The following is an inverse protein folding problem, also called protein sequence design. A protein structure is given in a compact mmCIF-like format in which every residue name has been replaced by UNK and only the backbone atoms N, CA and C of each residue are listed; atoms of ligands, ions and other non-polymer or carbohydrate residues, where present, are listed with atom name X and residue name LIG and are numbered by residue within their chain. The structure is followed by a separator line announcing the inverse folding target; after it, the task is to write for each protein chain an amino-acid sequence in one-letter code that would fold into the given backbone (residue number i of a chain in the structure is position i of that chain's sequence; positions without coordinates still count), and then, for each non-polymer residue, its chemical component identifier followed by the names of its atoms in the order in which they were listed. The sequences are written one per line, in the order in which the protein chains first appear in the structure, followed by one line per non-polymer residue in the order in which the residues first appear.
data_IF_109788284520
#
_entry.id   IF_109788284520
#
_cell.length_a   1.000
_cell.length_b   1.000
_cell.length_c   1.000
_cell.angle_alpha   90.00
_cell.angle_beta   90.00
_cell.angle_gamma   90.00
#
_symmetry.space_group_name_H-M   'P 1'
#
loop_
_entity.id
_entity.type
_entity.pdbx_description
1 polymer ?
#
# COMPACT_ATOMS: atom_id res chain seq x y z
N UNK A 1 -28.12 -15.53 -26.81
CA UNK A 1 -27.66 -15.49 -25.70
C UNK A 1 -26.44 -14.80 -25.02
N UNK A 2 -26.07 -13.50 -24.57
CA UNK A 2 -24.97 -13.13 -24.73
C UNK A 2 -24.43 -13.60 -23.48
N UNK A 3 -23.52 -14.87 -23.56
CA UNK A 3 -23.09 -15.80 -22.28
C UNK A 3 -21.85 -15.39 -21.96
N UNK A 4 -20.97 -14.19 -22.39
CA UNK A 4 -19.26 -14.07 -22.48
C UNK A 4 -19.28 -13.56 -21.48
N UNK A 5 -18.07 -13.57 -20.96
CA UNK A 5 -17.35 -12.48 -19.42
C UNK A 5 -18.09 -11.20 -19.74
N UNK A 6 -18.25 -10.32 -18.13
CA UNK A 6 -18.56 -8.86 -18.33
C UNK A 6 -17.42 -8.12 -18.77
N UNK A 7 -17.40 -6.91 -19.96
CA UNK A 7 -16.40 -6.15 -19.90
C UNK A 7 -16.32 -5.24 -19.17
N UNK A 8 -15.07 -4.25 -19.08
CA UNK A 8 -14.58 -3.34 -18.16
C UNK A 8 -15.66 -2.50 -18.19
N UNK A 9 -16.77 -1.76 -19.49
CA UNK A 9 -17.48 -1.20 -19.12
C UNK A 9 -19.18 -1.50 -18.76
N UNK A 10 -18.93 -2.79 -18.84
CA UNK A 10 -20.29 -3.44 -18.11
C UNK A 10 -20.36 -3.23 -16.58
N UNK A 11 -18.81 -3.38 -16.02
CA UNK A 11 -18.62 -3.24 -14.67
C UNK A 11 -18.79 -2.36 -13.98
N UNK A 12 -18.30 -1.09 -15.05
CA UNK A 12 -18.41 0.55 -14.54
C UNK A 12 -20.04 0.97 -14.75
N UNK A 13 -20.89 0.29 -15.47
CA UNK A 13 -22.59 0.28 -14.82
C UNK A 13 -22.63 -0.38 -14.05
N UNK A 14 -22.21 -1.43 -13.43
CA UNK A 14 -22.61 -2.26 -12.62
C UNK A 14 -22.00 -1.41 -11.27
N UNK A 15 -21.35 -0.50 -11.41
CA UNK A 15 -20.49 -0.02 -9.60
C UNK A 15 -21.27 1.17 -10.13
N UNK A 16 -21.58 2.05 -10.89
CA UNK A 16 -22.50 3.13 -11.15
C UNK A 16 -24.12 3.02 -10.09
N UNK A 17 -24.53 1.50 -11.04
CA UNK A 17 -25.99 1.32 -10.51
C UNK A 17 -26.21 0.99 -9.17
N UNK A 18 -25.00 0.66 -8.27
CA UNK A 18 -24.69 0.37 -6.88
C UNK A 18 -24.66 1.92 -6.53
N UNK A 19 -24.03 3.05 -6.95
CA UNK A 19 -23.77 3.89 -5.88
C UNK A 19 -24.91 4.76 -6.16
N UNK A 20 -25.99 4.73 -7.37
CA UNK A 20 -27.21 5.29 -7.31
C UNK A 20 -28.10 4.14 -6.55
N UNK A 21 -28.02 3.50 -5.55
CA UNK A 21 -28.72 2.46 -5.23
C UNK A 21 -29.75 1.91 -5.58
N UNK A 22 -29.52 1.15 -7.44
CA UNK A 22 -30.21 0.53 -7.94
C UNK A 22 -30.18 -1.00 -7.56
N UNK A 23 -31.38 -1.84 -7.26
CA UNK A 23 -31.75 -3.13 -7.50
C UNK A 23 -30.64 -3.91 -8.23
N UNK A 24 -30.20 -4.96 -8.18
CA UNK A 24 -28.96 -5.72 -9.23
C UNK A 24 -29.86 -6.40 -10.33
N UNK A 25 -31.71 -6.43 -9.99
CA UNK A 25 -32.10 -6.65 -11.54
C UNK A 25 -32.52 -5.55 -12.44
N UNK A 26 -32.32 -4.32 -12.06
CA UNK A 26 -32.43 -3.06 -12.48
C UNK A 26 -31.21 -3.03 -13.82
N UNK A 27 -30.31 -3.15 -12.82
CA UNK A 27 -28.61 -2.96 -13.52
C UNK A 27 -28.40 -3.97 -14.75
N UNK A 28 -29.18 -5.35 -13.91
CA UNK A 28 -28.89 -6.36 -15.08
C UNK A 28 -29.72 -6.15 -16.46
N UNK A 29 -30.78 -5.67 -15.90
CA UNK A 29 -31.63 -5.18 -17.62
C UNK A 29 -30.77 -4.47 -18.08
N UNK A 30 -30.18 -3.15 -17.86
CA UNK A 30 -29.68 -2.03 -18.30
C UNK A 30 -28.67 -2.50 -19.16
N UNK A 31 -28.05 -4.01 -18.44
CA UNK A 31 -26.71 -4.53 -19.30
C UNK A 31 -27.17 -5.77 -20.27
N UNK A 32 -28.54 -5.67 -20.67
CA UNK A 32 -28.83 -6.81 -21.46
C UNK A 32 -28.40 -8.05 -21.12
N UNK A 33 -28.35 -8.43 -19.21
CA UNK A 33 -27.02 -9.71 -18.56
C UNK A 33 -28.54 -10.18 -17.56
N UNK A 34 -28.35 -11.36 -17.68
CA UNK A 34 -28.85 -11.88 -16.17
C UNK A 34 -28.96 -11.40 -14.84
N UNK A 35 -30.07 -11.37 -13.89
CA UNK A 35 -29.41 -10.46 -12.65
C UNK A 35 -28.51 -11.35 -12.02
N UNK A 36 -28.60 -12.59 -11.87
CA UNK A 36 -27.84 -13.83 -11.47
C UNK A 36 -26.26 -13.30 -12.07
N UNK A 37 -25.92 -12.64 -13.20
CA UNK A 37 -24.33 -12.39 -13.64
C UNK A 37 -24.27 -11.29 -13.10
N UNK A 38 -24.61 -10.36 -12.75
CA UNK A 38 -24.51 -9.14 -11.65
C UNK A 38 -24.62 -9.41 -10.39
N UNK A 39 -25.24 -10.53 -9.42
CA UNK A 39 -24.97 -10.46 -8.40
C UNK A 39 -23.94 -11.37 -8.00
N UNK A 40 -23.31 -12.68 -8.84
CA UNK A 40 -22.34 -13.05 -8.74
C UNK A 40 -20.94 -12.24 -8.56
N UNK A 41 -21.13 -11.09 -9.96
CA UNK A 41 -19.76 -10.43 -9.91
C UNK A 41 -19.55 -9.50 -8.57
N UNK A 42 -20.77 -8.79 -8.15
CA UNK A 42 -20.73 -8.26 -7.41
C UNK A 42 -20.13 -9.04 -5.99
N UNK A 43 -20.66 -9.91 -5.27
CA UNK A 43 -20.72 -10.81 -4.37
C UNK A 43 -19.17 -11.25 -4.46
N UNK A 44 -18.72 -11.69 -5.40
CA UNK A 44 -17.27 -11.87 -6.00
C UNK A 44 -16.06 -11.22 -5.87
N UNK A 45 -16.17 -9.77 -5.77
CA UNK A 45 -15.48 -8.85 -6.01
C UNK A 45 -16.05 -7.30 -4.57
N UNK A 46 -16.16 -8.14 -3.62
CA UNK A 46 -16.22 -7.23 -2.62
C UNK A 46 -17.68 -7.09 -2.18
N UNK A 47 -18.92 -7.77 -2.63
CA UNK A 47 -20.25 -7.02 -1.99
C UNK A 47 -20.63 -5.45 -3.00
N UNK A 48 -21.40 -4.95 -2.20
CA UNK A 48 -22.51 -4.36 -2.72
C UNK A 48 -21.67 -3.31 -2.29
N UNK A 49 -21.11 -3.40 -1.43
CA UNK A 49 -20.70 -1.69 -0.35
C UNK A 49 -19.45 -1.32 -1.05
N UNK A 50 -18.25 -2.26 -1.31
CA UNK A 50 -16.98 -2.50 -1.35
C UNK A 50 -16.62 -2.44 -3.19
N UNK A 51 -17.94 -3.01 -3.91
CA UNK A 51 -17.82 -3.10 -5.42
C UNK A 51 -16.60 -2.29 -6.33
N UNK A 52 -15.74 -2.74 -6.77
CA UNK A 52 -15.35 -1.96 -7.71
C UNK A 52 -14.76 -2.29 -9.13
N UNK A 53 -15.19 -1.56 -10.22
CA UNK A 53 -15.16 -2.05 -10.90
C UNK A 53 -13.73 -2.11 -12.02
N UNK A 54 -12.79 -2.13 -11.22
CA UNK A 54 -11.39 -2.25 -12.34
C UNK A 54 -10.70 -2.81 -11.19
N UNK A 55 -11.07 -3.16 -9.99
CA UNK A 55 -10.50 -4.49 -9.18
C UNK A 55 -11.24 -5.91 -9.43
N UNK A 56 -12.37 -5.40 -10.20
CA UNK A 56 -13.30 -6.85 -10.67
C UNK A 56 -12.81 -6.94 -12.09
N UNK A 57 -12.32 -6.16 -12.93
CA UNK A 57 -11.87 -6.85 -14.12
C UNK A 57 -10.38 -7.12 -14.32
N UNK A 58 -9.44 -6.42 -13.85
CA UNK A 58 -8.56 -7.33 -13.01
C UNK A 58 -8.36 -8.42 -12.41
N UNK A 59 -8.99 -8.55 -11.22
CA UNK A 59 -8.99 -10.17 -11.06
C UNK A 59 -9.97 -10.91 -11.64
N UNK A 60 -10.52 -10.69 -12.82
CA UNK A 60 -10.74 -11.61 -13.51
C UNK A 60 -10.06 -11.85 -14.89
N UNK A 61 -9.20 -10.37 -15.47
CA UNK A 61 -8.33 -11.53 -16.39
C UNK A 61 -6.73 -12.27 -15.21
N UNK A 62 -6.62 -11.65 -14.55
CA UNK A 62 -5.74 -12.80 -13.83
C UNK A 62 -5.99 -14.44 -12.98
N UNK A 63 -7.36 -14.50 -13.21
CA UNK A 63 -7.80 -15.56 -13.01
C UNK A 63 -7.82 -16.40 -14.17
N UNK A 64 -7.66 -15.63 -15.53
CA UNK A 64 -7.82 -15.93 -16.73
C UNK A 64 -6.36 -16.08 -16.91
N UNK A 65 -5.41 -15.58 -16.33
CA UNK A 65 -4.02 -16.01 -16.61
C UNK A 65 -3.34 -16.89 -16.05
N UNK A 66 -3.74 -16.79 -14.65
CA UNK A 66 -3.10 -18.34 -14.07
C UNK A 66 -3.52 -19.23 -14.07
N UNK A 67 -5.12 -19.67 -14.80
CA UNK A 67 -5.88 -20.81 -15.66
C UNK A 67 -4.35 -21.20 -16.79
N UNK A 68 -4.11 -20.52 -17.77
CA UNK A 68 -3.34 -20.64 -18.23
C UNK A 68 -1.45 -21.00 -18.29
N UNK A 69 -1.59 -20.71 -16.83
CA UNK A 69 0.08 -20.81 -16.30
C UNK A 69 -0.09 -22.45 -15.38
N UNK A 70 -1.13 -22.81 -14.81
CA UNK A 70 -1.17 -23.76 -14.07
C UNK A 70 0.09 -25.55 -14.43
N UNK A 71 1.13 -25.32 -14.09
CA UNK A 71 1.94 -26.25 -14.09
C UNK A 71 3.54 -25.88 -13.57
N UNK A 72 4.02 -26.58 -12.50
CA UNK A 72 4.15 -27.25 -11.67
C UNK A 72 4.34 -26.61 -10.30
N UNK A 73 3.45 -26.51 -9.06
CA UNK A 73 3.79 -25.79 -7.73
C UNK A 73 4.92 -26.13 -7.38
N UNK A 74 6.02 -24.93 -7.10
CA UNK A 74 7.17 -24.96 -6.56
C UNK A 74 7.08 -25.00 -5.05
N UNK A 75 8.41 -25.13 -4.34
CA UNK A 75 8.26 -25.56 -2.60
C UNK A 75 6.96 -24.83 -2.13
N UNK A 76 6.36 -25.29 -1.37
CA UNK A 76 5.17 -25.02 -0.92
C UNK A 76 5.95 -23.38 -0.20
N UNK A 77 5.73 -22.19 -0.03
CA UNK A 77 5.76 -21.40 1.17
C UNK A 77 6.36 -21.76 2.72
N UNK A 78 7.25 -21.48 3.10
CA UNK A 78 7.22 -21.91 4.68
C UNK A 78 6.06 -21.54 5.58
N UNK A 79 5.63 -22.90 6.41
CA UNK A 79 4.62 -22.81 7.20
C UNK A 79 4.32 -21.38 8.24
N UNK A 80 3.21 -20.48 7.79
CA UNK A 80 3.38 -19.41 8.36
C UNK A 80 3.54 -19.36 9.94
N UNK A 81 4.37 -18.92 10.38
CA UNK A 81 5.00 -19.37 11.81
C UNK A 81 3.86 -18.97 12.72
N UNK A 82 2.97 -18.35 12.62
CA UNK A 82 1.63 -18.18 13.07
C UNK A 82 0.18 -18.45 12.81
N UNK A 83 0.24 -19.71 12.35
CA UNK A 83 -1.37 -20.28 11.49
C UNK A 83 -1.88 -19.58 11.09
N UNK A 84 -1.76 -18.59 10.59
CA UNK A 84 -2.39 -17.74 9.02
C UNK A 84 -2.77 -18.42 8.42
N UNK A 85 -3.94 -17.88 7.89
CA UNK A 85 -4.31 -18.68 6.53
C UNK A 85 -3.60 -17.83 5.39
N UNK A 86 -2.84 -18.43 4.58
CA UNK A 86 -2.04 -18.26 3.19
C UNK A 86 -2.59 -17.70 2.43
N UNK A 87 -4.09 -17.88 2.25
CA UNK A 87 -4.62 -17.13 1.26
C UNK A 87 -5.22 -15.73 1.52
N UNK A 88 -5.44 -15.57 3.11
CA UNK A 88 -5.74 -14.04 3.46
C UNK A 88 -4.39 -13.28 3.56
N UNK A 89 -3.28 -13.80 4.14
CA UNK A 89 -2.64 -13.10 3.70
C UNK A 89 -1.68 -12.29 2.43
N UNK A 90 -2.10 -13.50 1.38
CA UNK A 90 -1.95 -13.12 0.08
C UNK A 90 -3.09 -11.77 -0.25
N UNK A 91 -4.46 -12.43 -0.04
CA UNK A 91 -5.10 -11.23 -0.07
C UNK A 91 -4.78 -9.46 0.07
N UNK A 92 -4.54 -9.77 1.49
CA UNK A 92 -4.09 -8.43 2.46
C UNK A 92 -2.89 -7.90 1.62
N UNK A 93 -1.79 -9.32 0.88
CA UNK A 93 -0.66 -8.25 0.45
C UNK A 93 -0.98 -7.49 -1.41
N UNK A 94 -2.57 -8.26 -1.54
CA UNK A 94 -2.67 -7.35 -2.76
C UNK A 94 -3.09 -5.91 -2.59
N UNK A 95 -4.46 -5.80 -1.77
CA UNK A 95 -4.75 -4.49 -1.28
C UNK A 95 -3.75 -3.20 -0.73
N UNK A 96 -2.87 -4.16 0.43
CA UNK A 96 -1.48 -3.06 0.57
C UNK A 96 -0.66 -2.90 -0.47
N UNK A 97 -0.36 -3.78 -1.52
CA UNK A 97 0.20 -3.18 -3.05
C UNK A 97 -0.55 -1.92 -3.50
N UNK A 98 -2.10 -2.25 -3.32
CA UNK A 98 -2.93 -1.11 -4.10
C UNK A 98 -2.92 -0.05 -3.26
N UNK A 99 -2.80 0.22 -2.28
CA UNK A 99 -2.28 1.19 -1.51
C UNK A 99 -1.39 2.15 -1.70
N UNK A 100 -0.21 1.13 -2.00
CA UNK A 100 1.07 2.00 -2.06
C UNK A 100 1.06 2.28 -3.85
N UNK A 101 0.22 1.98 -4.48
CA UNK A 101 0.09 2.29 -6.05
C UNK A 101 -0.63 3.35 -6.22
N UNK A 102 -1.51 3.43 -5.37
CA UNK A 102 -2.36 4.94 -5.57
C UNK A 102 -1.49 5.64 -4.39
N UNK A 103 -0.78 5.95 -4.01
CA UNK A 103 0.38 6.81 -3.12
C UNK A 103 1.29 7.33 -4.27
N UNK A 104 0.77 6.91 -5.80
CA UNK A 104 2.29 7.04 -6.54
C UNK A 104 3.04 6.03 -6.88
N UNK A 105 3.61 5.30 -6.17
CA UNK A 105 4.78 4.19 -5.82
C UNK A 105 4.11 2.98 -7.36
N UNK A 106 5.59 3.35 -7.83
CA UNK A 106 5.10 2.02 -9.54
C UNK A 106 4.98 0.85 -8.93
N UNK A 107 4.02 -0.24 -9.93
CA UNK A 107 3.54 -1.53 -9.37
C UNK A 107 4.67 -2.38 -8.71
N UNK A 108 6.03 -2.45 -9.51
CA UNK A 108 6.87 -3.26 -8.80
C UNK A 108 7.21 -2.98 -7.51
N UNK A 109 7.46 -1.52 -7.22
CA UNK A 109 8.26 -1.15 -5.60
C UNK A 109 7.79 -1.09 -5.13
N UNK A 110 5.55 -0.75 -5.40
CA UNK A 110 4.49 -1.20 -4.34
C UNK A 110 4.72 -2.60 -3.79
N UNK A 111 5.39 -3.32 -5.01
CA UNK A 111 4.84 -4.88 -4.52
C UNK A 111 6.15 -5.62 -4.01
N UNK A 112 7.41 -4.72 -3.94
CA UNK A 112 8.38 -5.47 -2.83
C UNK A 112 8.12 -4.39 -1.69
N UNK A 113 7.59 -3.47 -1.80
CA UNK A 113 7.14 -2.64 0.26
C UNK A 113 6.17 -3.20 0.41
N UNK A 114 5.27 -3.91 -0.24
CA UNK A 114 3.84 -5.13 0.35
C UNK A 114 4.47 -6.07 1.10
N UNK A 115 5.70 -6.71 0.27
CA UNK A 115 6.45 -7.99 0.66
C UNK A 115 7.43 -7.69 2.18
N UNK A 116 8.45 -6.57 2.09
CA UNK A 116 9.04 -6.20 3.15
C UNK A 116 7.98 -5.91 4.62
N UNK A 117 7.07 -5.15 4.08
CA UNK A 117 6.42 -4.80 5.40
C UNK A 117 5.48 -5.88 5.93
N UNK A 118 5.05 -7.07 5.76
CA UNK A 118 4.16 -8.04 5.82
C UNK A 118 5.30 -9.23 6.07
N UNK A 119 6.64 -8.87 6.02
CA UNK A 119 7.48 -9.94 6.60
C UNK A 119 7.58 -10.05 7.71
N UNK A 120 7.63 -11.25 8.52
CA UNK A 120 7.71 -11.71 10.01
C UNK A 120 8.90 -11.71 10.69
N UNK A 121 9.74 -11.81 9.29
CA UNK A 121 11.35 -11.57 9.61
C UNK A 121 11.98 -10.08 9.69
N UNK A 122 11.33 -9.22 9.25
CA UNK A 122 11.58 -7.60 9.66
C UNK A 122 12.38 -7.59 7.88
N UNK A 123 12.53 -8.16 7.47
CA UNK A 123 13.89 -7.89 6.57
C UNK A 123 13.88 -8.69 5.34
N UNK A 124 14.24 -8.82 4.36
CA UNK A 124 14.26 -9.84 2.95
C UNK A 124 15.52 -9.36 2.19
N UNK A 125 16.67 -10.63 2.38
CA UNK A 125 17.50 -10.50 0.95
C UNK A 125 16.89 -10.49 -0.60
N UNK A 126 17.84 -9.71 -0.94
CA UNK A 126 17.40 -9.97 -2.75
C UNK A 126 16.96 -11.51 -2.95
N UNK A 127 17.16 -12.40 -3.16
CA UNK A 127 16.97 -13.78 -3.35
C UNK A 127 15.38 -14.17 -2.50
N UNK A 128 15.52 -13.62 -1.84
CA UNK A 128 14.10 -13.62 -0.75
C UNK A 128 12.81 -13.10 -1.56
N UNK A 129 13.43 -12.35 -1.44
CA UNK A 129 12.37 -11.09 -2.69
C UNK A 129 12.05 -11.56 -3.99
N UNK A 130 13.15 -12.60 -4.65
CA UNK A 130 12.72 -12.86 -6.13
C UNK A 130 11.91 -14.27 -5.79
N UNK A 131 12.15 -14.97 -4.97
CA UNK A 131 11.46 -15.97 -4.74
C UNK A 131 9.52 -15.54 -4.15
N UNK A 132 9.89 -14.59 -2.73
CA UNK A 132 8.33 -14.58 -2.70
C UNK A 132 7.59 -13.79 -3.80
N UNK A 133 8.11 -12.78 -4.91
CA UNK A 133 7.14 -11.79 -5.73
C UNK A 133 7.53 -12.60 -7.32
N UNK A 134 8.04 -13.87 -7.28
CA UNK A 134 8.51 -14.44 -9.06
C UNK A 134 8.52 -13.82 -9.53
N UNK A 135 9.70 -13.02 -9.71
CA UNK A 135 10.31 -12.10 -10.50
C UNK A 135 11.49 -11.69 -10.54
N UNK A 136 12.24 -11.28 -11.51
CA UNK A 136 13.95 -11.64 -12.29
C UNK A 136 14.39 -10.66 -11.09
N UNK A 137 15.62 -11.46 -10.79
CA UNK A 137 16.56 -10.60 -10.02
C UNK A 137 16.47 -9.11 -10.48
N UNK A 138 16.94 -8.83 -11.67
CA UNK A 138 17.26 -7.59 -12.23
C UNK A 138 15.53 -6.72 -12.09
N UNK A 139 14.72 -7.04 -12.25
CA UNK A 139 13.20 -6.68 -11.20
C UNK A 139 13.72 -6.30 -10.06
N UNK A 140 13.84 -6.81 -8.87
CA UNK A 140 13.86 -6.52 -7.74
C UNK A 140 15.61 -5.84 -7.20
N UNK A 141 16.13 -5.73 -8.04
CA UNK A 141 17.73 -4.66 -8.24
C UNK A 141 17.01 -2.96 -8.64
N UNK A 142 16.40 -3.13 -9.49
CA UNK A 142 15.90 -1.84 -10.30
C UNK A 142 14.46 -1.19 -8.96
N UNK A 143 14.42 -2.32 -8.65
CA UNK A 143 12.79 -1.75 -7.30
C UNK A 143 13.33 -1.26 -6.16
N UNK A 144 14.59 -2.35 -5.82
CA UNK A 144 15.54 -1.98 -4.58
C UNK A 144 16.00 -0.26 -4.78
N UNK A 145 16.97 -0.17 -5.92
CA UNK A 145 17.71 0.78 -6.06
C UNK A 145 16.65 2.45 -6.11
N UNK A 146 15.16 2.14 -6.73
CA UNK A 146 14.49 2.92 -6.64
C UNK A 146 14.05 3.48 -5.18
N UNK A 147 13.72 2.05 -4.51
CA UNK A 147 13.24 2.97 -3.10
C UNK A 147 14.26 3.16 -2.15
N UNK A 148 15.49 3.01 -2.36
CA UNK A 148 16.46 3.55 -1.46
C UNK A 148 16.52 5.27 -2.03
N UNK A 149 16.74 5.66 -3.25
CA UNK A 149 16.65 6.72 -3.76
C UNK A 149 15.34 7.20 -3.19
N UNK A 150 14.13 6.96 -2.99
CA UNK A 150 13.64 7.15 -2.22
C UNK A 150 13.45 7.26 -0.79
N UNK A 151 14.54 6.37 -0.15
CA UNK A 151 14.48 6.60 1.26
C UNK A 151 13.42 5.56 1.68
N UNK A 152 12.78 5.05 1.08
CA UNK A 152 11.60 3.58 1.39
C UNK A 152 12.06 2.39 1.63
N UNK A 153 12.91 2.40 1.58
CA UNK A 153 13.85 0.98 1.92
C UNK A 153 15.35 1.25 2.30
N UNK A 154 15.51 0.70 3.52
CA UNK A 154 17.19 0.74 3.84
C UNK A 154 18.03 -0.53 3.67
N UNK A 155 19.46 -0.50 3.39
CA UNK A 155 20.12 -1.55 3.23
C UNK A 155 20.39 -1.84 4.58
N UNK A 156 20.50 -2.85 5.16
CA UNK A 156 21.05 -3.66 6.12
C UNK A 156 22.34 -4.66 6.11
N UNK A 157 23.44 -4.61 6.79
CA UNK A 157 24.44 -6.03 6.81
C UNK A 157 24.00 -6.63 7.84
N UNK A 158 23.42 -8.11 7.93
CA UNK A 158 23.28 -8.72 8.40
C UNK A 158 24.66 -9.43 8.88
N UNK A 159 24.60 -10.35 10.30
CA UNK A 159 25.89 -11.37 11.12
C UNK A 159 26.62 -11.98 9.87
N UNK A 160 26.07 -12.21 8.99
CA UNK A 160 26.57 -13.20 7.82
C UNK A 160 27.16 -12.13 6.64
N UNK A 161 27.44 -10.92 6.61
CA UNK A 161 27.70 -10.27 5.53
C UNK A 161 26.37 -9.58 4.68
N UNK A 162 25.44 -10.53 4.61
CA UNK A 162 24.18 -10.69 3.45
C UNK A 162 23.89 -9.09 3.60
N UNK A 163 23.52 -8.52 2.37
CA UNK A 163 22.50 -7.37 2.24
C UNK A 163 21.17 -7.77 2.39
N UNK A 164 20.52 -7.47 3.51
CA UNK A 164 19.01 -7.34 3.75
C UNK A 164 18.34 -5.98 3.81
N UNK A 165 17.25 -5.66 3.02
CA UNK A 165 16.41 -4.84 2.99
C UNK A 165 15.26 -4.64 3.96
N UNK A 166 14.89 -4.09 4.50
CA UNK A 166 14.14 -3.54 5.53
C UNK A 166 12.78 -2.30 4.92
N UNK A 167 12.22 -1.99 5.02
CA UNK A 167 11.21 -1.29 5.00
C UNK A 167 11.74 0.18 6.48
N UNK A 168 12.64 1.09 6.21
CA UNK A 168 12.64 2.01 6.99
C UNK A 168 11.02 2.72 7.56
N UNK A 169 10.94 2.50 8.81
CA UNK A 169 9.63 3.09 9.57
C UNK A 169 9.87 4.93 9.76
N UNK A 170 11.12 5.32 9.38
CA UNK A 170 11.42 6.35 9.42
C UNK A 170 10.82 7.27 8.38
N UNK A 171 10.23 6.24 6.78
CA UNK A 171 9.76 6.64 5.63
C UNK A 171 8.50 7.51 5.92
N UNK A 172 7.67 7.37 7.03
CA UNK A 172 6.71 7.84 7.11
C UNK A 172 6.55 9.54 8.22
N UNK A 173 7.83 9.23 8.53
CA UNK A 173 8.23 10.10 9.34
C UNK A 173 9.32 11.47 8.50
N UNK A 174 9.78 11.10 7.27
CA UNK A 174 10.61 11.61 6.75
C UNK A 174 10.07 11.94 5.42
N UNK A 175 8.44 11.28 5.29
CA UNK A 175 7.59 11.69 3.99
C UNK A 175 6.71 13.08 4.69
N UNK A 176 6.48 13.24 5.72
CA UNK A 176 5.99 14.44 6.62
C UNK A 176 6.51 15.56 6.89
N UNK A 177 7.98 15.01 6.89
CA UNK A 177 8.91 16.50 7.38
C UNK A 177 9.33 16.85 5.74
N UNK A 178 9.71 16.15 4.87
CA UNK A 178 9.41 16.46 3.35
C UNK A 178 8.39 17.06 3.22
N UNK A 179 6.62 16.73 3.15
CA UNK A 179 6.32 17.63 3.37
C UNK A 179 5.68 18.92 4.27
N UNK A 180 6.09 18.96 4.82
CA UNK A 180 6.33 20.29 6.05
C UNK A 180 7.70 21.06 4.84
N UNK A 181 9.02 20.66 4.85
CA UNK A 181 9.16 22.12 4.10
C UNK A 181 9.22 22.30 2.75
N UNK A 182 7.94 21.95 1.73
CA UNK A 182 7.10 22.13 0.31
C UNK A 182 6.44 22.95 1.23
N UNK A 183 6.15 22.57 1.86
CA UNK A 183 4.54 23.18 2.20
C UNK A 183 5.44 25.00 3.27
N UNK A 184 6.41 24.62 3.76
CA UNK A 184 7.23 26.11 3.62
C UNK A 184 7.51 27.02 3.09
N UNK A 185 8.20 26.17 2.35
CA UNK A 185 8.58 26.76 0.90
C UNK A 185 7.28 27.86 -0.54
N UNK A 186 6.36 27.10 -0.10
CA UNK A 186 4.99 27.87 -0.71
C UNK A 186 4.91 29.04 -0.01
N UNK A 187 5.00 28.86 1.42
CA UNK A 187 5.19 29.98 2.36
C UNK A 187 5.86 31.12 2.36
N UNK A 188 6.97 30.67 1.78
CA UNK A 188 8.02 31.65 1.47
C UNK A 188 7.95 32.22 0.41
N UNK A 189 7.53 31.75 -0.85
CA UNK A 189 7.56 32.00 -1.75
C UNK A 189 5.87 32.88 -2.25
N UNK A 190 4.97 33.02 -1.29
CA UNK A 190 3.82 33.47 -0.93
C UNK A 190 3.97 35.25 -0.40
N UNK A 191 4.66 34.75 0.72
CA UNK A 191 5.82 36.23 1.41
C UNK A 191 6.44 37.52 0.09
N UNK A 192 7.72 36.37 -0.78
CA UNK A 192 7.69 37.21 -1.74
C UNK A 192 7.25 37.84 -2.01
N UNK A 193 5.82 37.37 -2.77
CA UNK A 193 4.81 37.85 -3.80
C UNK A 193 4.05 38.95 -3.33
N UNK A 194 4.04 39.26 -1.72
CA UNK A 194 3.30 40.42 -1.28
C UNK A 194 3.98 41.44 -1.30
N UNK A 195 5.65 41.33 -1.37
CA UNK A 195 6.56 42.36 -1.86
C UNK A 195 6.76 42.72 -2.63
N UNK A 196 6.24 41.90 -4.10
CA UNK A 196 6.18 42.39 -5.28
C UNK A 196 4.84 43.09 -5.51
N UNK A 197 4.05 42.04 -5.53
CA UNK A 197 2.47 43.07 -5.39
C UNK A 197 2.02 43.96 -4.48
N UNK A 198 2.87 44.31 -3.60
CA UNK A 198 2.13 45.66 -2.79
C UNK A 198 1.38 44.96 -1.70
N UNK A 199 1.74 45.20 -0.42
CA UNK A 199 0.89 44.61 1.45
C UNK A 199 -0.48 45.41 1.09
N UNK A 200 -0.47 46.31 0.56
CA UNK A 200 -1.57 47.26 0.44
C UNK A 200 -3.10 46.98 -0.59
N UNK A 201 -2.41 45.90 -1.38
CA UNK A 201 -3.10 45.38 -2.70
C UNK A 201 -4.57 44.33 -2.26
N UNK A 202 -5.38 44.15 -2.87
CA UNK A 202 -5.90 42.46 -2.43
C UNK A 202 -5.37 41.42 -2.91
N UNK A 203 -4.09 41.57 -3.73
CA UNK A 203 -3.59 40.24 -4.31
C UNK A 203 -2.65 40.01 -3.02
N UNK A 204 -1.68 41.32 -2.53
CA UNK A 204 -0.78 40.92 -1.21
C UNK A 204 -1.41 40.74 -0.03
N UNK A 205 -2.95 40.62 0.17
CA UNK A 205 -3.93 40.43 1.46
C UNK A 205 -4.09 38.93 1.07
N UNK A 206 -4.53 38.61 -0.22
CA UNK A 206 -4.56 36.79 -0.18
C UNK A 206 -3.25 35.98 -0.09
N UNK A 207 -2.06 36.47 -0.58
CA UNK A 207 -1.08 35.94 -0.06
C UNK A 207 -0.26 35.81 0.76
N UNK A 208 -0.32 37.22 1.71
CA UNK A 208 -0.39 37.07 3.27
C UNK A 208 -1.32 36.24 3.98
N UNK A 209 -2.48 35.64 4.15
CA UNK A 209 -3.55 35.03 4.59
C UNK A 209 -3.27 33.58 4.34
N UNK A 210 -2.35 33.47 2.60
CA UNK A 210 -1.63 31.83 2.49
C UNK A 210 -0.69 31.84 2.72
N UNK A 211 0.49 32.62 3.02
CA UNK A 211 1.72 32.30 3.89
C UNK A 211 1.38 31.96 4.89
N UNK A 212 0.44 32.49 6.01
CA UNK A 212 -0.31 32.48 7.56
C UNK A 212 -0.67 31.07 7.58
N UNK A 213 -1.38 30.70 6.72
CA UNK A 213 -2.05 29.49 6.65
C UNK A 213 -1.37 28.42 6.74
N UNK A 214 -0.36 28.42 5.80
CA UNK A 214 0.38 27.24 5.32
C UNK A 214 1.46 27.40 6.35
N UNK A 215 2.14 28.38 6.72
CA UNK A 215 3.19 27.73 8.34
C UNK A 215 2.78 27.53 9.46
N UNK A 216 1.51 27.76 9.70
CA UNK A 216 0.58 27.11 10.80
C UNK A 216 0.41 25.66 10.30
N UNK A 217 -0.05 25.50 8.84
CA UNK A 217 -0.03 23.73 8.49
C UNK A 217 1.40 22.95 8.61
N UNK A 218 2.69 23.69 8.36
CA UNK A 218 3.75 23.29 8.20
C UNK A 218 4.59 22.74 9.42
N UNK A 219 4.51 23.81 10.17
CA UNK A 219 4.71 23.58 11.63
C UNK A 219 3.92 22.49 12.16
N UNK A 220 2.74 22.56 12.50
CA UNK A 220 2.04 21.32 13.12
C UNK A 220 2.08 19.99 12.21
N UNK A 221 2.67 19.80 10.64
CA UNK A 221 2.69 18.72 10.35
C UNK A 221 4.32 18.14 11.11
N UNK A 222 5.42 19.37 11.03
CA UNK A 222 6.78 18.88 11.84
C UNK A 222 6.29 18.29 13.38
N UNK A 223 5.45 19.08 14.31
CA UNK A 223 4.99 19.01 15.39
C UNK A 223 4.47 17.33 15.74
N UNK A 224 3.31 17.16 14.34
CA UNK A 224 3.09 15.52 14.45
C UNK A 224 4.39 14.33 14.26
N UNK A 225 5.02 14.93 13.60
CA UNK A 225 6.04 13.80 13.07
C UNK A 225 6.82 13.71 14.43
N UNK A 226 7.28 14.90 14.37
CA UNK A 226 8.25 14.62 16.12
C UNK A 226 7.78 13.89 17.32
N UNK A 227 6.61 14.11 17.31
CA UNK A 227 5.46 13.25 18.13
C UNK A 227 5.13 11.85 17.94
N UNK A 228 5.31 11.07 16.75
CA UNK A 228 4.72 9.78 16.08
C UNK A 228 6.13 9.13 16.11
N UNK A 229 7.12 10.04 15.89
CA UNK A 229 9.05 9.05 15.93
C UNK A 229 8.55 8.56 17.65
N UNK A 230 8.35 9.22 18.78
CA UNK A 230 8.01 8.19 20.12
C UNK A 230 7.37 6.97 19.84
N UNK A 231 6.40 6.89 18.96
CA UNK A 231 5.35 5.96 18.72
C UNK A 231 5.75 4.80 18.32
N UNK A 232 6.41 5.19 16.51
CA UNK A 232 6.92 4.84 16.25
C UNK A 232 8.15 3.45 16.62
N UNK A 233 8.91 4.09 17.96
CA UNK A 233 10.33 3.67 18.78
C UNK A 233 9.63 2.78 19.28
N UNK A 234 8.63 2.63 19.86
CA UNK A 234 8.16 2.31 21.40
C UNK A 234 8.47 0.37 20.74
N UNK A 235 9.28 -0.15 20.84
CA UNK A 235 9.49 -1.87 20.69
C UNK A 235 8.14 -2.19 21.27
N UNK A 236 7.81 -3.33 20.78
CA UNK A 236 6.95 -4.61 20.86
C UNK A 236 8.21 -5.31 21.61
N UNK A 237 8.37 -5.33 23.17
CA UNK A 237 8.87 -6.16 24.06
C UNK A 237 8.34 -7.57 23.52
N UNK A 238 9.18 -8.50 22.88
CA UNK A 238 9.55 -9.50 22.55
C UNK A 238 9.21 -10.21 23.55
N UNK A 239 7.90 -10.89 24.18
CA UNK A 239 8.05 -11.88 24.96
C UNK A 239 8.82 -13.37 25.02
N UNK A 240 10.02 -13.20 25.30
CA UNK A 240 11.12 -14.20 25.19
C UNK A 240 11.66 -14.02 26.66
N UNK A 241 11.14 -14.58 28.12
CA UNK A 241 11.72 -16.09 28.44
C UNK A 241 10.84 -16.23 29.51
N UNK A 242 10.06 -17.46 29.07
CA UNK A 242 9.40 -18.07 29.87
C UNK A 242 8.82 -19.67 29.81
N UNK A 243 10.47 -20.26 29.07
CA UNK A 243 10.21 -21.70 29.43
C UNK A 243 11.51 -22.38 30.02
N UNK A 244 11.05 -22.62 31.69
CA UNK A 244 11.50 -23.75 32.13
C UNK A 244 13.09 -23.68 32.37
N UNK A 245 13.55 -23.91 33.66
CA UNK A 245 14.90 -24.97 34.37
C UNK A 245 13.66 -26.10 35.42
N UNK A 246 13.42 -27.48 35.08
CA UNK A 246 13.05 -28.62 35.95
C UNK A 246 13.91 -28.60 36.83
N UNK A 247 13.72 -27.88 38.00
CA UNK A 247 14.50 -28.03 39.33
C UNK A 247 14.26 -30.02 39.18
N UNK A 248 15.80 -30.58 39.60
CA UNK A 248 15.74 -31.91 39.93
C UNK A 248 16.07 -31.65 41.50
N UNK A 249 15.26 -32.30 42.35
CA UNK A 249 16.14 -32.43 44.10
C UNK A 249 15.68 -33.62 44.33
N UNK A 250 16.84 -33.96 44.44
CA UNK A 250 16.87 -35.27 45.34
C UNK A 250 16.40 -35.15 46.92
N UNK A 251 15.47 -36.48 47.15
CA UNK A 251 15.36 -36.31 49.05
C UNK A 251 14.39 -37.89 49.17
#
# INVERSE_FOLDING_TARGET
MPGGRLTQQERQQIALGLADGLAYAEIARRLDRPTSTVTREVMRNGGPTAYRADLAHRATERRAHRRRQAAPRGPEAPPQAYGRDPEAVRAYEETLTTVFMQSGTPQMMARVMACLTISDAGSLTASELVQRLQVSPASVSKAIAFLESQELVRRERDERRRERYVVDDEVMYQAMMSSARATAQVAETARQGVGVLGPGTPAGARLENTARFLDYVSESLVRAADQAREILHTKAETASDGTATPRSDRG
#
